data_IF_692079562784
#
_entry.id   IF_692079562784
#
_cell.length_a   1.000
_cell.length_b   1.000
_cell.length_c   1.000
_cell.angle_alpha   90.00
_cell.angle_beta   90.00
_cell.angle_gamma   90.00
#
_symmetry.space_group_name_H-M   'P 1'
#
loop_
_entity.id
_entity.type
_entity.pdbx_description
1 polymer ?
#
# COMPACT_ATOMS: atom_id res chain seq x y z
N UNK A 1 11.62 -15.90 -40.04
CA UNK A 1 12.17 -14.57 -39.83
C UNK A 1 10.60 -14.13 -39.41
N UNK A 2 10.42 -13.62 -38.23
CA UNK A 2 9.98 -12.18 -38.23
C UNK A 2 10.29 -11.85 -36.30
N UNK A 3 11.21 -10.55 -36.22
CA UNK A 3 10.56 -9.76 -35.16
C UNK A 3 10.13 -8.65 -35.60
N UNK A 4 9.71 -7.71 -34.57
CA UNK A 4 9.59 -6.43 -34.19
C UNK A 4 8.04 -5.96 -34.63
N UNK A 5 7.74 -5.56 -33.06
CA UNK A 5 8.62 -5.05 -31.59
C UNK A 5 7.96 -3.46 -31.83
N UNK A 6 6.68 -3.50 -31.51
CA UNK A 6 5.96 -2.31 -31.15
C UNK A 6 6.23 -1.99 -29.63
N UNK A 7 7.08 -1.39 -29.16
CA UNK A 7 7.11 -1.01 -27.69
C UNK A 7 6.23 0.17 -27.38
N UNK A 8 5.63 0.42 -26.52
CA UNK A 8 4.91 1.10 -25.73
C UNK A 8 5.41 2.08 -25.12
N UNK A 9 5.98 2.70 -26.01
CA UNK A 9 6.68 3.49 -24.96
C UNK A 9 5.79 4.63 -24.58
N UNK A 10 6.34 5.50 -23.27
CA UNK A 10 5.41 6.49 -23.50
C UNK A 10 5.38 7.68 -23.96
N UNK A 11 4.18 8.21 -24.00
CA UNK A 11 4.58 9.25 -25.40
C UNK A 11 4.80 10.72 -24.25
N UNK A 12 5.81 10.83 -23.60
CA UNK A 12 6.75 12.28 -23.37
C UNK A 12 5.30 13.47 -23.59
N UNK A 13 4.43 14.35 -23.29
CA UNK A 13 4.08 15.57 -23.88
C UNK A 13 5.14 16.09 -24.37
N UNK A 14 4.86 17.15 -25.00
CA UNK A 14 6.10 17.83 -26.13
C UNK A 14 6.58 19.26 -25.23
N UNK A 15 5.72 19.05 -24.19
CA UNK A 15 6.11 20.07 -22.69
C UNK A 15 6.34 19.69 -21.50
N UNK A 16 7.75 19.27 -20.95
CA UNK A 16 7.17 19.08 -19.57
C UNK A 16 7.76 20.37 -18.62
N UNK A 17 7.29 19.88 -17.29
CA UNK A 17 7.18 20.40 -16.72
C UNK A 17 9.04 21.31 -15.87
N UNK A 18 8.97 22.26 -15.97
CA UNK A 18 10.44 22.87 -15.09
C UNK A 18 10.35 22.73 -13.48
N UNK A 19 9.31 23.21 -13.07
CA UNK A 19 8.69 22.61 -11.59
C UNK A 19 7.26 22.45 -11.89
N UNK A 20 6.48 21.86 -10.59
CA UNK A 20 5.26 21.74 -10.34
C UNK A 20 3.98 22.30 -10.57
N UNK A 21 3.26 22.50 -12.25
CA UNK A 21 3.04 23.98 -12.77
C UNK A 21 3.42 25.21 -13.68
N UNK A 22 4.94 24.65 -13.83
CA UNK A 22 5.64 25.68 -14.40
C UNK A 22 5.92 24.37 -15.66
N UNK A 23 5.80 24.84 -16.63
CA UNK A 23 6.12 24.47 -17.93
C UNK A 23 7.22 24.98 -18.62
N UNK A 24 8.28 23.92 -19.39
CA UNK A 24 9.52 24.08 -19.08
C UNK A 24 9.67 25.17 -20.90
N UNK A 25 8.64 25.77 -21.67
CA UNK A 25 8.19 26.13 -22.77
C UNK A 25 7.31 26.79 -22.58
N UNK A 26 7.28 28.12 -23.32
CA UNK A 26 6.02 28.99 -23.19
C UNK A 26 5.20 28.86 -23.99
N UNK A 27 3.84 29.47 -23.59
CA UNK A 27 2.84 28.81 -24.69
C UNK A 27 3.42 29.23 -26.20
N UNK A 28 3.50 30.37 -26.77
CA UNK A 28 4.07 30.83 -28.09
C UNK A 28 5.14 30.19 -28.51
N UNK A 29 6.24 29.86 -28.18
CA UNK A 29 6.89 28.25 -28.79
C UNK A 29 5.92 27.55 -28.43
N UNK A 30 5.14 26.96 -27.92
CA UNK A 30 4.62 25.95 -28.16
C UNK A 30 3.47 25.98 -28.70
N UNK A 31 2.70 26.99 -29.24
CA UNK A 31 1.88 26.90 -30.63
C UNK A 31 2.52 27.17 -31.73
N UNK A 32 3.72 27.68 -31.98
CA UNK A 32 5.01 27.63 -33.10
C UNK A 32 4.75 25.69 -33.22
N UNK A 33 4.88 25.44 -32.16
CA UNK A 33 5.66 23.79 -32.66
C UNK A 33 4.42 23.05 -32.57
N UNK A 34 3.00 23.18 -32.28
CA UNK A 34 1.89 22.75 -32.28
C UNK A 34 1.42 22.71 -33.29
N UNK A 35 0.95 23.98 -34.44
CA UNK A 35 0.55 24.50 -35.09
C UNK A 35 -1.31 25.44 -34.65
N UNK A 36 -2.18 25.54 -35.70
CA UNK A 36 -3.29 26.27 -34.73
C UNK A 36 -4.12 24.89 -35.09
N UNK A 37 -4.76 24.74 -33.36
CA UNK A 37 -5.78 23.71 -33.06
C UNK A 37 -7.17 23.65 -34.02
N UNK A 38 -6.88 22.42 -34.49
CA UNK A 38 -8.51 22.32 -35.54
C UNK A 38 -9.74 22.33 -34.61
N UNK A 39 -10.60 23.23 -34.69
CA UNK A 39 -12.05 23.18 -33.98
C UNK A 39 -12.26 21.85 -33.84
N UNK A 40 -13.28 22.21 -32.65
CA UNK A 40 -13.75 20.45 -32.24
C UNK A 40 -15.38 20.35 -32.77
N UNK A 41 -15.89 19.16 -33.55
CA UNK A 41 -17.02 19.32 -34.06
C UNK A 41 -17.88 18.74 -32.83
N UNK A 42 -18.42 19.59 -32.27
CA UNK A 42 -19.93 19.00 -31.40
C UNK A 42 -20.61 18.32 -32.16
N UNK A 43 -20.63 16.91 -31.40
CA UNK A 43 -21.81 15.91 -31.95
C UNK A 43 -22.92 16.05 -30.95
N UNK A 44 -24.17 16.17 -31.10
CA UNK A 44 -25.20 16.12 -30.63
C UNK A 44 -26.18 15.02 -30.80
N UNK A 45 -26.61 14.28 -29.80
CA UNK A 45 -27.98 14.35 -29.67
C UNK A 45 -28.44 13.27 -27.90
N UNK A 46 -28.73 13.81 -26.71
CA UNK A 46 -28.93 13.02 -25.90
C UNK A 46 -30.40 12.22 -25.59
N UNK A 47 -30.43 11.14 -24.79
CA UNK A 47 -31.96 10.44 -24.82
C UNK A 47 -33.09 10.99 -23.75
N UNK A 48 -34.40 10.77 -24.57
CA UNK A 48 -35.33 11.10 -24.03
C UNK A 48 -35.82 10.40 -22.63
N UNK A 49 -35.07 10.34 -21.53
CA UNK A 49 -35.57 9.50 -20.23
C UNK A 49 -35.53 11.00 -19.32
N UNK A 50 -36.55 11.28 -18.50
CA UNK A 50 -36.33 12.30 -17.57
C UNK A 50 -35.39 11.79 -16.35
N UNK A 51 -33.93 12.23 -15.87
CA UNK A 51 -33.53 11.84 -14.77
C UNK A 51 -34.33 12.25 -13.39
N UNK A 52 -34.37 11.41 -13.08
CA UNK A 52 -34.82 12.16 -11.23
C UNK A 52 -33.92 13.20 -11.05
N UNK A 53 -34.67 14.35 -10.58
CA UNK A 53 -33.63 15.52 -10.36
C UNK A 53 -33.11 15.71 -8.87
N UNK A 54 -32.24 15.04 -8.76
CA UNK A 54 -30.60 15.19 -7.54
C UNK A 54 -30.34 16.13 -8.60
N UNK A 55 -30.32 17.47 -8.73
CA UNK A 55 -29.99 18.23 -9.87
C UNK A 55 -28.88 19.26 -8.90
N UNK A 56 -28.14 18.48 -7.68
CA UNK A 56 -26.72 19.32 -7.50
C UNK A 56 -26.02 19.62 -8.42
N UNK A 57 -24.76 20.07 -8.01
CA UNK A 57 -23.66 19.99 -9.48
C UNK A 57 -23.03 18.68 -8.78
N UNK A 58 -22.70 17.69 -9.21
CA UNK A 58 -22.03 16.37 -9.16
C UNK A 58 -20.57 17.13 -8.93
N UNK A 59 -19.71 17.49 -7.94
CA UNK A 59 -18.72 17.33 -7.82
C UNK A 59 -17.63 15.69 -8.16
N UNK A 60 -16.90 16.12 -9.17
CA UNK A 60 -16.10 14.84 -9.40
C UNK A 60 -15.01 14.25 -7.95
N UNK A 61 -15.46 13.78 -7.98
CA UNK A 61 -14.51 12.93 -7.11
C UNK A 61 -13.36 12.93 -7.71
N UNK A 62 -11.89 13.67 -6.87
CA UNK A 62 -10.55 13.68 -7.20
C UNK A 62 -10.10 12.14 -7.55
N UNK A 63 -9.04 12.02 -8.42
CA UNK A 63 -8.25 10.94 -8.64
C UNK A 63 -7.57 10.02 -7.29
N UNK A 64 -7.57 9.37 -7.14
CA UNK A 64 -7.03 8.48 -5.84
C UNK A 64 -5.48 9.54 -5.82
N UNK A 65 -5.03 10.22 -4.74
CA UNK A 65 -3.95 10.74 -4.58
C UNK A 65 -2.75 9.36 -4.14
N UNK A 66 -1.92 9.41 -4.81
CA UNK A 66 -1.03 8.18 -4.61
C UNK A 66 0.15 8.58 -3.12
N UNK A 67 0.21 7.89 -2.14
CA UNK A 67 0.73 7.98 -0.89
C UNK A 67 1.69 8.15 -0.91
N UNK A 68 2.57 9.15 -0.81
CA UNK A 68 4.25 9.17 -0.97
C UNK A 68 4.64 8.15 0.50
N UNK A 69 5.81 7.28 0.04
CA UNK A 69 6.32 7.00 1.15
C UNK A 69 7.49 7.63 1.84
N UNK A 70 7.53 7.49 3.09
CA UNK A 70 8.59 8.37 3.85
C UNK A 70 10.03 7.75 3.57
N UNK A 71 11.05 8.43 3.02
CA UNK A 71 12.37 8.50 2.87
C UNK A 71 12.79 7.12 4.09
N UNK A 72 12.49 7.24 5.50
CA UNK A 72 12.90 6.29 6.13
C UNK A 72 12.33 4.74 6.40
N UNK A 73 11.29 4.42 5.31
CA UNK A 73 10.73 3.58 4.84
C UNK A 73 10.85 2.41 3.75
N UNK A 74 12.26 1.48 4.35
CA UNK A 74 13.03 1.11 2.79
C UNK A 74 12.90 -0.26 3.03
N UNK A 75 12.29 -0.76 1.74
CA UNK A 75 12.19 -2.36 2.63
C UNK A 75 13.11 -3.30 2.96
N UNK A 76 12.71 -3.90 4.08
CA UNK A 76 13.81 -4.31 5.24
C UNK A 76 13.37 -3.46 6.55
N UNK A 77 13.34 -2.24 6.43
CA UNK A 77 13.29 -1.52 7.53
C UNK A 77 12.13 -2.38 9.27
N UNK A 78 12.93 -2.37 10.10
CA UNK A 78 11.88 -2.92 10.93
C UNK A 78 11.14 -2.00 11.26
N UNK A 79 10.11 -2.20 11.66
CA UNK A 79 9.05 -1.61 12.21
C UNK A 79 8.16 -1.20 13.46
N UNK A 80 8.11 -0.25 14.09
CA UNK A 80 7.51 -0.30 15.32
C UNK A 80 5.84 -0.26 15.10
N UNK A 81 5.05 -0.94 15.24
CA UNK A 81 3.62 -0.91 15.29
C UNK A 81 2.88 0.22 16.73
N UNK A 82 2.34 1.22 16.35
CA UNK A 82 1.51 1.89 17.31
C UNK A 82 0.50 1.34 18.11
N UNK A 83 -0.54 1.26 16.85
CA UNK A 83 -1.93 1.47 16.80
C UNK A 83 -2.36 -0.67 16.83
N UNK A 84 -3.38 -0.27 17.02
CA UNK A 84 -4.16 -1.81 17.15
C UNK A 84 -3.89 -2.74 18.10
N UNK A 85 -4.14 -4.48 17.74
CA UNK A 85 -4.19 -5.46 18.51
C UNK A 85 -2.89 -5.96 18.85
N UNK A 86 -1.98 -5.63 17.27
CA UNK A 86 -0.19 -5.78 17.65
C UNK A 86 0.21 -4.59 17.78
N UNK A 87 -0.53 -3.93 18.74
CA UNK A 87 0.33 -2.42 18.93
C UNK A 87 2.12 -2.67 19.76
N UNK A 88 3.18 -1.86 19.90
CA UNK A 88 4.10 -2.21 20.34
C UNK A 88 4.88 -3.82 19.84
N UNK A 89 4.37 -4.04 18.58
CA UNK A 89 5.23 -5.56 18.02
C UNK A 89 6.31 -4.86 17.50
N UNK A 90 7.39 -5.27 16.83
CA UNK A 90 8.64 -5.21 16.12
C UNK A 90 8.31 -6.02 14.65
N UNK A 91 8.40 -5.55 13.56
CA UNK A 91 7.79 -6.04 12.19
C UNK A 91 8.58 -5.40 10.86
N UNK A 92 8.49 -6.29 10.54
CA UNK A 92 9.62 -6.28 8.78
C UNK A 92 8.73 -5.57 7.57
N UNK A 93 8.75 -4.29 7.23
CA UNK A 93 8.25 -3.44 5.84
C UNK A 93 8.22 -4.70 4.92
N UNK A 94 7.74 -4.96 3.83
CA UNK A 94 8.08 -5.56 2.31
C UNK A 94 8.07 -4.49 1.36
N UNK A 95 6.83 -4.03 1.12
CA UNK A 95 6.06 -3.30 -0.16
C UNK A 95 5.37 -1.87 0.32
N UNK A 96 5.25 -1.25 -0.23
CA UNK A 96 3.77 -0.23 -0.36
C UNK A 96 3.15 -1.14 -1.27
N UNK A 97 1.52 -0.99 -1.16
CA UNK A 97 0.59 -1.09 -1.73
C UNK A 97 0.11 -0.30 -2.32
N UNK A 98 0.03 -0.75 -4.19
CA UNK A 98 0.21 0.15 -5.08
C UNK A 98 -1.60 0.92 -5.16
N UNK A 99 -2.50 0.37 -5.11
CA UNK A 99 -3.91 0.95 -5.15
C UNK A 99 -4.16 1.53 -3.29
N UNK A 100 -4.04 1.54 -2.35
CA UNK A 100 -4.32 2.00 -1.21
C UNK A 100 -3.14 2.36 -0.38
N UNK A 101 -1.72 2.66 -0.90
CA UNK A 101 -0.58 3.35 -0.28
C UNK A 101 -0.59 2.11 1.13
N UNK A 102 -0.98 1.65 1.32
CA UNK A 102 -0.97 1.10 2.83
C UNK A 102 0.67 0.12 2.74
N UNK A 103 1.38 0.12 4.07
CA UNK A 103 2.62 -0.83 3.75
C UNK A 103 1.98 -2.30 4.25
N UNK A 104 2.25 -2.88 3.53
CA UNK A 104 2.87 -4.25 3.75
C UNK A 104 3.43 -4.86 4.68
N UNK A 105 3.26 -5.27 5.46
CA UNK A 105 4.24 -5.67 7.04
C UNK A 105 4.36 -7.23 6.92
N UNK A 106 5.04 -7.86 7.48
CA UNK A 106 5.07 -8.93 8.27
C UNK A 106 6.09 -9.50 9.92
N UNK A 107 5.56 -9.86 10.34
CA UNK A 107 6.59 -10.30 11.60
C UNK A 107 6.60 -11.86 11.44
N UNK A 108 7.42 -12.30 11.34
CA UNK A 108 7.91 -14.44 10.67
C UNK A 108 6.72 -14.63 11.83
N UNK A 109 5.85 -15.21 11.99
CA UNK A 109 4.39 -15.55 12.70
C UNK A 109 4.68 -16.29 13.87
N UNK A 110 5.99 -17.22 13.39
CA UNK A 110 6.93 -17.90 14.34
C UNK A 110 7.87 -17.35 15.69
N UNK A 111 7.95 -16.41 15.57
CA UNK A 111 8.31 -15.64 16.40
C UNK A 111 7.32 -14.29 17.09
N UNK A 112 7.11 -13.41 16.62
CA UNK A 112 5.93 -12.87 17.19
C UNK A 112 4.88 -12.36 17.23
N UNK A 113 4.24 -13.76 16.54
CA UNK A 113 2.66 -14.12 16.23
C UNK A 113 2.05 -12.46 15.57
N UNK A 114 2.63 -12.08 14.35
CA UNK A 114 2.09 -11.06 13.95
C UNK A 114 2.16 -11.74 12.16
N UNK A 115 0.71 -11.61 11.81
CA UNK A 115 0.25 -12.30 10.40
C UNK A 115 0.63 -10.94 9.35
N UNK A 116 0.60 -11.55 8.11
CA UNK A 116 0.98 -10.55 7.18
C UNK A 116 0.09 -9.63 7.23
N UNK A 117 -0.04 -8.46 7.04
CA UNK A 117 -0.93 -7.30 7.27
C UNK A 117 -0.59 -5.95 6.40
N UNK A 118 -1.68 -4.94 6.51
CA UNK A 118 -1.80 -3.71 5.57
C UNK A 118 -1.79 -2.96 6.91
N UNK A 119 -0.66 -1.82 6.94
CA UNK A 119 -0.86 -0.92 7.81
C UNK A 119 -0.61 0.47 7.48
N UNK A 120 -1.15 1.70 7.65
CA UNK A 120 -1.14 2.84 7.35
C UNK A 120 0.47 3.43 7.81
N UNK A 121 0.99 4.30 7.45
CA UNK A 121 2.28 4.81 7.86
C UNK A 121 2.11 5.41 8.47
N UNK A 122 1.48 6.39 9.01
CA UNK A 122 0.91 7.01 10.21
C UNK A 122 1.34 6.05 11.79
N UNK A 123 0.59 5.42 11.90
CA UNK A 123 0.65 3.77 12.92
C UNK A 123 2.11 3.35 12.79
N UNK A 124 3.11 3.95 12.60
CA UNK A 124 4.48 2.90 12.37
C UNK A 124 5.84 4.21 12.38
N UNK A 125 6.26 3.74 13.78
CA UNK A 125 7.95 4.32 13.81
C UNK A 125 8.52 3.13 12.89
N UNK A 126 9.15 3.92 12.05
CA UNK A 126 10.61 3.69 10.99
C UNK A 126 11.58 3.51 12.28
N UNK A 127 12.52 2.16 12.46
CA UNK A 127 13.71 2.12 12.93
C UNK A 127 15.12 2.47 11.92
N UNK A 128 16.35 2.49 12.83
CA UNK A 128 17.15 2.67 11.27
C UNK A 128 17.72 0.99 11.48
N UNK A 129 17.29 -0.19 12.22
CA UNK A 129 17.55 -1.53 11.69
C UNK A 129 17.13 -1.79 10.41
N UNK A 130 17.82 -2.51 9.60
CA UNK A 130 17.14 -2.82 8.32
C UNK A 130 17.43 -4.44 8.29
N UNK A 131 16.55 -5.17 7.19
CA UNK A 131 17.07 -6.91 7.56
C UNK A 131 17.16 -6.24 5.45
N UNK A 132 18.24 -7.71 5.08
CA UNK A 132 18.03 -7.70 3.82
C UNK A 132 16.98 -8.15 3.48
N UNK A 133 16.29 -8.37 2.37
CA UNK A 133 14.87 -8.60 1.98
C UNK A 133 14.98 -8.79 0.42
N UNK A 134 15.93 -8.79 -0.32
CA UNK A 134 15.94 -8.95 -1.89
C UNK A 134 16.15 -9.99 -2.23
N UNK A 135 16.28 -11.54 -1.65
CA UNK A 135 15.74 -12.51 -1.88
C UNK A 135 14.30 -12.82 -1.59
N UNK A 136 13.50 -11.76 -0.90
CA UNK A 136 11.77 -12.72 -0.65
C UNK A 136 11.05 -11.60 -1.72
N UNK A 137 10.43 -13.01 -2.69
CA UNK A 137 9.83 -12.57 -3.67
C UNK A 137 8.07 -12.75 -3.12
N UNK A 138 7.38 -11.52 -3.68
CA UNK A 138 6.17 -11.20 -2.68
C UNK A 138 5.01 -11.87 -4.11
N UNK A 139 4.44 -12.96 -3.60
CA UNK A 139 3.71 -13.07 -4.81
C UNK A 139 2.50 -11.98 -5.73
N UNK A 140 2.33 -12.17 -7.00
CA UNK A 140 1.23 -10.75 -7.34
C UNK A 140 -0.05 -11.04 -6.42
N UNK A 141 -0.54 -11.96 -6.34
CA UNK A 141 -1.87 -11.88 -5.62
C UNK A 141 -2.38 -11.53 -4.66
N UNK A 142 -1.12 -10.89 -3.54
CA UNK A 142 -0.81 -10.38 -2.20
C UNK A 142 -1.07 -8.76 -2.68
N UNK A 143 -2.64 -8.55 -2.83
CA UNK A 143 -2.83 -7.29 -3.08
C UNK A 143 -3.98 -6.70 -2.36
N UNK A 144 -4.36 -5.36 -2.52
CA UNK A 144 -5.05 -4.49 -1.92
C UNK A 144 -6.67 -5.20 -1.53
N UNK A 145 -7.11 -6.27 -3.12
CA UNK A 145 -8.36 -6.91 -2.97
C UNK A 145 -8.27 -8.41 -1.95
N UNK A 146 -6.64 -8.78 -1.85
CA UNK A 146 -6.70 -10.11 -0.96
C UNK A 146 -7.07 -9.81 0.39
N UNK A 147 -6.54 -8.55 1.18
CA UNK A 147 -6.70 -8.08 1.83
C UNK A 147 -8.20 -7.43 2.53
N UNK A 148 -9.11 -7.53 1.29
CA UNK A 148 -10.63 -7.00 1.44
C UNK A 148 -11.15 -7.45 2.58
N UNK A 149 -11.77 -6.83 3.49
CA UNK A 149 -12.37 -7.15 4.34
C UNK A 149 -13.82 -8.42 3.72
N UNK A 150 -13.82 -9.84 4.18
CA UNK A 150 -15.34 -9.92 3.31
C UNK A 150 -16.74 -10.10 4.16
N UNK A 151 -17.48 -9.52 3.83
CA UNK A 151 -18.84 -8.90 4.31
C UNK A 151 -19.89 -10.35 4.16
N UNK A 152 -20.40 -10.85 5.38
CA UNK A 152 -21.01 -11.90 5.24
C UNK A 152 -22.62 -11.14 4.74
N UNK A 153 -23.32 -12.16 3.67
CA UNK A 153 -24.64 -11.82 3.44
C UNK A 153 -25.63 -11.47 4.40
N UNK A 154 -26.13 -10.44 4.94
CA UNK A 154 -27.37 -10.65 5.68
C UNK A 154 -28.28 -10.79 5.50
N UNK A 155 -29.16 -11.83 6.61
CA UNK A 155 -29.93 -12.57 6.11
C UNK A 155 -31.77 -11.67 5.89
N UNK A 156 -32.27 -11.81 4.86
CA UNK A 156 -33.81 -11.04 5.07
C UNK A 156 -34.88 -11.93 5.72
N UNK A 157 -35.15 -11.14 6.65
CA UNK A 157 -35.87 -11.88 7.48
C UNK A 157 -36.53 -10.88 8.87
N UNK A 158 -37.21 -11.35 10.09
CA UNK A 158 -37.85 -10.57 11.11
C UNK A 158 -37.05 -10.69 12.21
N UNK A 159 -36.26 -11.75 12.46
CA UNK A 159 -35.10 -12.55 13.62
C UNK A 159 -33.46 -11.74 13.25
N UNK A 160 -33.27 -10.18 13.20
CA UNK A 160 -32.29 -10.05 13.01
C UNK A 160 -31.09 -10.25 13.81
N UNK A 161 -31.02 -10.64 14.91
CA UNK A 161 -30.48 -11.25 16.18
C UNK A 161 -30.20 -12.15 16.41
N UNK A 162 -31.15 -13.22 16.00
CA UNK A 162 -30.67 -14.64 16.06
C UNK A 162 -29.39 -15.55 15.33
N UNK A 163 -28.98 -14.59 14.37
CA UNK A 163 -27.95 -15.60 13.72
C UNK A 163 -27.03 -14.48 14.42
N UNK A 164 -26.21 -15.58 15.49
CA UNK A 164 -24.86 -15.18 16.23
C UNK A 164 -23.99 -15.04 15.85
N UNK A 165 -22.53 -14.17 16.67
CA UNK A 165 -21.66 -13.69 15.72
C UNK A 165 -20.66 -14.60 14.97
N UNK A 166 -20.37 -14.59 14.11
CA UNK A 166 -19.88 -15.82 13.29
C UNK A 166 -18.35 -14.95 13.28
N UNK A 167 -17.72 -15.51 13.40
CA UNK A 167 -16.14 -15.33 14.18
C UNK A 167 -15.26 -15.46 12.82
N UNK A 168 -14.05 -14.79 12.31
CA UNK A 168 -13.50 -14.91 11.24
C UNK A 168 -12.67 -15.92 11.85
N UNK A 169 -12.35 -17.29 10.82
CA UNK A 169 -11.81 -18.35 10.35
C UNK A 169 -10.49 -18.07 9.41
N UNK A 170 -9.56 -18.26 9.65
CA UNK A 170 -8.45 -18.40 8.58
C UNK A 170 -8.21 -18.83 7.64
N UNK A 171 -8.37 -19.26 6.69
CA UNK A 171 -8.58 -19.32 5.11
C UNK A 171 -7.07 -20.50 5.19
N UNK A 172 -7.09 -21.75 4.71
CA UNK A 172 -5.73 -22.40 4.08
C UNK A 172 -4.41 -21.77 3.36
N UNK A 173 -5.18 -21.02 2.22
CA UNK A 173 -4.48 -19.77 1.46
C UNK A 173 -3.49 -18.95 2.61
N UNK A 174 -3.98 -18.37 3.48
CA UNK A 174 -3.30 -17.31 3.78
C UNK A 174 -2.39 -18.13 4.81
N UNK A 175 -2.86 -19.05 5.70
CA UNK A 175 -1.38 -20.17 6.38
C UNK A 175 -0.31 -20.41 4.89
N UNK A 176 -0.80 -20.87 3.88
CA UNK A 176 0.43 -20.77 2.88
C UNK A 176 1.25 -20.02 2.59
N UNK A 177 0.75 -18.91 2.47
CA UNK A 177 0.90 -17.51 1.89
C UNK A 177 2.13 -16.95 2.75
N UNK A 178 2.00 -17.07 4.14
CA UNK A 178 2.54 -16.47 5.45
C UNK A 178 3.50 -17.68 5.12
N UNK A 179 3.64 -18.89 5.34
CA UNK A 179 4.45 -19.84 5.38
C UNK A 179 5.69 -19.52 4.62
N UNK A 180 5.26 -19.55 3.21
CA UNK A 180 5.89 -18.61 2.21
C UNK A 180 7.13 -17.70 2.44
N UNK A 181 6.51 -16.61 2.68
CA UNK A 181 6.98 -15.41 2.94
C UNK A 181 7.94 -15.30 4.09
N UNK A 182 7.43 -15.87 5.53
CA UNK A 182 8.10 -15.82 6.51
C UNK A 182 9.15 -16.98 6.45
N UNK A 183 9.08 -17.59 5.49
CA UNK A 183 10.79 -18.82 5.11
C UNK A 183 12.14 -18.52 5.12
N UNK A 184 11.47 -17.32 3.70
CA UNK A 184 13.27 -16.56 3.52
C UNK A 184 13.60 -15.81 4.10
N UNK A 185 12.02 -14.44 4.92
CA UNK A 185 12.57 -13.76 6.04
C UNK A 185 13.67 -14.11 7.29
N UNK A 186 13.08 -14.79 7.99
CA UNK A 186 13.84 -16.52 8.81
C UNK A 186 15.18 -16.43 8.37
N UNK A 187 15.06 -16.59 6.70
CA UNK A 187 16.47 -17.41 6.41
C UNK A 187 17.65 -15.93 6.13
N UNK A 188 17.35 -15.05 5.88
CA UNK A 188 17.94 -13.73 6.13
C UNK A 188 18.09 -13.53 7.57
N UNK A 189 17.35 -13.49 8.25
CA UNK A 189 17.68 -13.06 10.00
C UNK A 189 18.69 -14.19 10.21
N UNK A 190 19.01 -14.96 10.47
CA UNK A 190 19.64 -16.18 10.36
C UNK A 190 20.97 -16.11 9.57
N UNK A 191 21.14 -15.32 8.51
CA UNK A 191 22.54 -14.48 7.72
C UNK A 191 23.43 -13.56 8.79
N UNK A 192 22.31 -13.07 8.95
CA UNK A 192 23.11 -11.79 9.94
C UNK A 192 24.00 -12.24 11.52
N UNK A 193 25.09 -11.53 11.43
CA UNK A 193 25.84 -12.00 12.87
C UNK A 193 24.62 -11.74 13.87
N UNK A 194 24.27 -11.08 14.14
CA UNK A 194 23.53 -10.74 14.97
C UNK A 194 21.89 -11.36 15.44
N UNK A 195 21.94 -12.12 14.37
CA UNK A 195 20.96 -12.85 14.33
C UNK A 195 20.27 -13.15 15.82
N UNK A 196 21.07 -13.62 16.74
CA UNK A 196 20.05 -13.87 17.97
C UNK A 196 19.54 -12.90 19.23
N UNK A 197 20.54 -11.98 19.15
CA UNK A 197 19.53 -10.26 19.16
C UNK A 197 18.89 -10.03 18.69
N UNK A 198 18.58 -10.05 16.81
CA UNK A 198 17.30 -10.02 16.16
C UNK A 198 16.11 -10.78 16.17
N UNK A 199 16.49 -11.63 16.60
CA UNK A 199 15.22 -12.85 17.17
C UNK A 199 14.71 -12.18 18.56
N UNK A 200 15.69 -11.65 19.38
CA UNK A 200 14.97 -11.36 20.81
C UNK A 200 14.54 -9.84 21.03
N UNK A 201 15.10 -9.08 19.77
CA UNK A 201 14.21 -7.63 19.15
C UNK A 201 12.88 -7.86 18.49
N UNK A 202 12.80 -8.49 17.35
CA UNK A 202 11.84 -8.97 17.08
C UNK A 202 10.48 -10.00 17.88
N UNK A 203 10.81 -10.54 18.32
CA UNK A 203 10.23 -11.30 20.08
C UNK A 203 9.39 -9.92 20.85
N UNK A 204 10.49 -9.59 21.30
CA UNK A 204 9.96 -8.26 22.03
C UNK A 204 9.02 -6.94 21.72
N UNK A 205 8.38 -6.77 22.38
CA UNK A 205 7.28 -5.65 22.01
C UNK A 205 8.02 -4.21 22.89
N UNK A 206 7.98 -3.23 21.69
CA UNK A 206 8.43 -1.94 22.53
C UNK A 206 6.93 -1.38 23.55
N UNK A 207 7.49 -1.35 24.22
CA UNK A 207 6.93 -0.05 25.44
C UNK A 207 7.93 1.06 25.85
N UNK A 208 7.53 2.25 26.59
CA UNK A 208 8.44 3.24 27.21
C UNK A 208 8.52 3.11 28.65
N UNK A 209 9.76 2.82 29.07
CA UNK A 209 9.98 2.53 30.70
C UNK A 209 9.97 4.07 31.06
N UNK A 210 9.74 4.03 32.81
CA UNK A 210 9.46 5.54 33.58
C UNK A 210 10.94 6.45 32.97
N UNK A 211 10.78 7.15 32.98
CA UNK A 211 12.06 8.27 32.33
C UNK A 211 12.54 7.89 30.70
N UNK A 212 11.62 7.20 30.14
CA UNK A 212 12.13 7.55 28.79
C UNK A 212 11.26 8.01 27.96
N UNK A 213 12.09 9.15 27.42
CA UNK A 213 11.34 10.58 26.65
C UNK A 213 11.21 10.15 24.88
N UNK A 214 10.35 9.96 24.34
CA UNK A 214 10.11 9.53 22.95
C UNK A 214 10.85 10.65 21.58
N UNK A 215 10.88 11.71 22.17
CA UNK A 215 11.54 12.92 21.56
C UNK A 215 13.19 12.89 21.68
N UNK A 216 13.87 12.37 22.62
CA UNK A 216 15.06 12.00 22.94
C UNK A 216 15.75 10.71 22.27
N UNK A 217 14.91 9.60 21.94
CA UNK A 217 15.03 8.54 21.59
C UNK A 217 15.49 8.19 20.18
N UNK A 218 16.26 8.11 19.79
CA UNK A 218 16.81 7.58 18.27
C UNK A 218 16.54 6.03 17.84
N UNK A 219 15.43 6.37 17.22
CA UNK A 219 14.95 4.66 16.72
C UNK A 219 15.27 4.30 15.13
#
# INVERSE_FOLDING_TARGET
>A
YQMVGGRNVPVLGRNFDLSPAVSRFSAARMYLRRGAKKPLVKKSAEPLTLPLQRTGPKFKLGHPKKVPLRKSLVPGTVLIVLAGRHKGKRVVFLKQLPKSGLLLVTGPHKLNNFPLRRIAQAFVIATKTKLDVSGVKIPDHINDDYFKRKTLPGKKGENIFAAGKVEYQVTEQRKTDQKAIDKPILAAIKKNPDHKFLFGYLGSRFMLGKRQYPHNMVF
#
